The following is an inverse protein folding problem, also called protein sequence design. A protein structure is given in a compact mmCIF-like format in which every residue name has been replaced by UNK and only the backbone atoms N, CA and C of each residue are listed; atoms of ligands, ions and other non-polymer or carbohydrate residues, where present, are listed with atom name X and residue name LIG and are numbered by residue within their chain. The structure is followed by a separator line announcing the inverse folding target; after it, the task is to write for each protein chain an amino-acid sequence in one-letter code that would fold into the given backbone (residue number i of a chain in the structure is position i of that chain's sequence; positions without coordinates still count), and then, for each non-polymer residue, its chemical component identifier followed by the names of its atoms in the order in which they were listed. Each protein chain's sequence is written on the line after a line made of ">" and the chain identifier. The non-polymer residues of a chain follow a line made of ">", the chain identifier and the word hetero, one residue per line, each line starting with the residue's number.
data_IF_553857150849
#
_entry.id   IF_553857150849
#
_cell.length_a   1.000
_cell.length_b   1.000
_cell.length_c   1.000
_cell.angle_alpha   90.00
_cell.angle_beta   90.00
_cell.angle_gamma   90.00
#
_symmetry.space_group_name_H-M   'P 1'
#
loop_
_entity.id
_entity.type
_entity.pdbx_description
1 polymer ?
#
# COMPACT_ATOMS: atom_id res chain seq x y z
N UNK A 1 3.59 -2.70 -3.94
CA UNK A 1 4.62 -1.97 -2.77
C UNK A 1 5.80 -3.47 -2.98
N UNK A 2 7.09 -2.50 -3.62
CA UNK A 2 8.30 -3.05 -4.31
C UNK A 2 9.59 -2.77 -3.12
N UNK A 3 10.16 -4.20 -2.34
CA UNK A 3 11.08 -4.11 -1.17
C UNK A 3 12.16 -3.99 -2.31
N UNK A 4 13.14 -3.33 -1.77
CA UNK A 4 14.48 -3.19 -3.00
C UNK A 4 15.50 -3.70 -1.28
N UNK A 5 16.14 -4.40 -1.34
CA UNK A 5 17.37 -4.67 -0.35
C UNK A 5 18.59 -4.65 -1.60
N UNK A 6 19.45 -4.31 -0.92
CA UNK A 6 20.95 -3.77 -1.21
C UNK A 6 21.52 -4.76 -0.74
N UNK A 7 22.10 -5.83 -1.21
CA UNK A 7 23.58 -6.44 -0.90
C UNK A 7 24.30 -6.25 -1.91
N UNK A 8 25.11 -4.71 -1.30
CA UNK A 8 26.56 -4.68 -2.49
C UNK A 8 27.61 -5.67 -2.29
N UNK A 9 27.40 -6.67 -2.78
CA UNK A 9 29.07 -7.46 -2.74
C UNK A 9 30.19 -6.66 -3.67
N UNK A 10 30.19 -5.20 -3.90
CA UNK A 10 31.17 -4.33 -4.41
C UNK A 10 32.47 -4.73 -3.40
N UNK A 11 33.55 -4.77 -3.66
CA UNK A 11 34.87 -4.48 -3.12
C UNK A 11 34.89 -3.33 -2.57
N UNK A 12 34.50 -2.99 -1.70
CA UNK A 12 34.69 -1.68 -1.20
C UNK A 12 36.44 -1.51 -0.71
N UNK A 13 37.27 -0.44 -1.60
CA UNK A 13 38.45 -0.18 -1.02
C UNK A 13 38.00 0.08 0.43
N UNK A 14 38.92 0.04 1.50
CA UNK A 14 39.58 -0.08 2.89
C UNK A 14 38.40 1.52 3.42
N UNK A 15 37.94 1.99 2.26
CA UNK A 15 37.38 3.52 2.94
C UNK A 15 35.52 3.19 3.48
N UNK A 16 35.27 3.27 4.92
CA UNK A 16 34.19 2.92 5.18
C UNK A 16 33.30 3.84 4.85
N UNK A 17 31.61 3.43 4.55
CA UNK A 17 30.66 3.91 4.19
C UNK A 17 30.22 4.87 4.94
N UNK A 18 30.16 6.70 4.50
CA UNK A 18 30.19 7.45 5.41
C UNK A 18 28.98 8.45 5.19
N UNK A 19 28.11 8.41 6.20
CA UNK A 19 27.17 9.55 5.58
C UNK A 19 27.28 11.30 6.28
N UNK A 20 27.15 11.62 5.05
CA UNK A 20 27.40 13.38 5.20
C UNK A 20 26.21 14.28 5.85
N UNK A 21 26.12 14.51 7.20
CA UNK A 21 25.04 15.31 7.52
C UNK A 21 25.83 16.83 7.30
N UNK A 22 24.53 17.51 7.53
CA UNK A 22 24.74 18.88 6.94
C UNK A 22 25.95 19.38 8.18
N UNK A 23 26.33 19.27 8.92
CA UNK A 23 27.13 19.49 10.39
C UNK A 23 28.58 18.64 9.74
N UNK A 24 29.18 18.87 8.80
CA UNK A 24 30.03 18.36 8.89
C UNK A 24 30.95 16.74 9.69
N UNK A 25 30.19 16.32 10.12
CA UNK A 25 30.74 14.93 11.16
C UNK A 25 30.77 13.92 9.87
N UNK A 26 31.63 13.22 9.58
CA UNK A 26 31.26 11.98 8.88
C UNK A 26 31.85 11.07 10.03
N UNK A 27 30.32 10.16 10.17
CA UNK A 27 29.97 8.71 10.95
C UNK A 27 30.47 7.75 10.29
N UNK A 28 31.40 6.72 10.59
CA UNK A 28 31.92 5.58 10.65
C UNK A 28 31.15 4.38 11.06
N UNK A 29 30.39 3.61 10.11
CA UNK A 29 29.54 2.61 10.94
C UNK A 29 31.00 1.56 10.82
N UNK A 30 30.66 0.95 12.36
CA UNK A 30 31.70 -0.03 12.96
C UNK A 30 31.26 -1.72 11.99
N UNK A 31 30.37 -1.63 11.73
CA UNK A 31 29.42 -2.93 10.85
C UNK A 31 28.39 -2.05 9.80
N UNK A 32 28.88 -3.16 8.58
CA UNK A 32 28.50 -2.98 7.11
C UNK A 32 26.80 -2.68 7.55
N UNK A 33 25.73 -1.81 6.78
CA UNK A 33 24.60 -1.73 7.36
C UNK A 33 23.59 -2.75 6.11
N UNK A 34 22.88 -3.32 6.31
CA UNK A 34 21.75 -4.11 5.79
C UNK A 34 20.78 -2.33 5.58
N UNK A 35 20.44 -2.00 4.18
CA UNK A 35 20.33 -1.36 3.77
C UNK A 35 18.38 -1.78 2.96
N UNK A 36 17.33 -1.80 3.61
CA UNK A 36 16.07 -2.26 2.72
C UNK A 36 15.35 -0.83 2.49
N UNK A 37 14.88 -0.58 0.63
CA UNK A 37 14.01 0.43 0.46
C UNK A 37 12.88 -0.03 -0.32
N UNK A 38 11.99 0.67 0.49
CA UNK A 38 10.47 0.12 -0.30
C UNK A 38 10.08 1.35 -1.00
N UNK A 39 9.40 1.07 -2.09
CA UNK A 39 8.88 1.71 -3.56
C UNK A 39 7.30 1.55 -3.68
N UNK A 40 6.43 2.42 -3.98
CA UNK A 40 5.10 2.01 -4.34
C UNK A 40 5.19 1.92 -6.01
N UNK A 41 5.75 1.50 -6.47
CA UNK A 41 5.86 1.33 -8.39
C UNK A 41 5.39 2.62 -9.08
N UNK A 42 5.15 3.65 -8.56
CA UNK A 42 4.77 4.56 -9.20
C UNK A 42 5.61 5.53 -9.90
N UNK A 43 6.95 5.56 -9.59
CA UNK A 43 8.15 5.63 -10.88
C UNK A 43 9.13 4.52 -11.40
N UNK A 44 9.16 4.54 -12.33
CA UNK A 44 10.69 3.36 -12.38
C UNK A 44 11.66 3.62 -11.61
N UNK A 45 12.21 2.99 -11.46
CA UNK A 45 13.79 2.69 -10.77
C UNK A 45 14.73 3.31 -11.70
N UNK A 46 15.93 4.14 -11.77
CA UNK A 46 16.62 3.85 -12.38
C UNK A 46 17.66 2.40 -12.82
N UNK A 47 17.89 1.48 -13.57
CA UNK A 47 18.62 0.72 -13.95
C UNK A 47 19.64 0.57 -13.78
N UNK A 48 20.77 1.79 -13.29
CA UNK A 48 22.14 2.09 -12.66
C UNK A 48 21.43 1.30 -11.10
N UNK A 49 20.39 1.56 -10.29
CA UNK A 49 19.82 1.71 -9.23
C UNK A 49 19.72 -0.15 -9.05
N UNK A 50 18.47 -0.64 -10.08
CA UNK A 50 18.05 -1.68 -10.27
C UNK A 50 19.41 -2.60 -10.27
N UNK A 51 20.42 -2.60 -10.90
CA UNK A 51 21.52 -3.60 -10.97
C UNK A 51 22.29 -3.52 -9.47
N UNK A 52 21.88 -2.84 -8.62
CA UNK A 52 22.93 -3.03 -7.29
C UNK A 52 22.13 -3.42 -6.36
N UNK A 53 20.76 -3.40 -6.36
CA UNK A 53 19.56 -3.92 -5.22
C UNK A 53 19.56 -5.52 -5.57
N UNK A 54 19.26 -6.21 -5.03
CA UNK A 54 17.85 -7.17 -4.73
C UNK A 54 16.84 -6.76 -5.05
N UNK A 55 16.45 -7.10 -6.18
CA UNK A 55 15.06 -6.63 -6.13
C UNK A 55 14.07 -7.88 -5.73
N UNK A 56 12.60 -7.19 -5.04
CA UNK A 56 11.75 -8.39 -4.33
C UNK A 56 10.50 -7.66 -4.54
N UNK A 57 9.48 -8.20 -5.76
CA UNK A 57 7.79 -7.49 -5.83
C UNK A 57 7.24 -8.16 -4.47
N UNK A 58 6.42 -7.90 -4.21
CA UNK A 58 5.40 -7.59 -2.75
C UNK A 58 3.96 -7.57 -3.87
N UNK A 59 3.48 -8.53 -4.39
CA UNK A 59 2.70 -8.46 -4.48
C UNK A 59 0.98 -7.88 -3.96
N UNK A 60 0.20 -7.65 -4.71
CA UNK A 60 -1.00 -6.89 -3.62
C UNK A 60 -1.82 -8.31 -2.78
N UNK A 61 -2.08 -8.22 -1.76
CA UNK A 61 -2.68 -8.80 -0.78
C UNK A 61 -3.61 -9.62 -1.82
N UNK A 62 -3.84 -10.82 -1.28
CA UNK A 62 -5.09 -11.38 -1.79
C UNK A 62 -6.41 -11.19 -0.71
N UNK A 63 -7.69 -11.82 -0.65
CA UNK A 63 -8.47 -11.49 0.17
C UNK A 63 -8.13 -12.28 1.39
N UNK A 64 -7.83 -13.62 1.71
CA UNK A 64 -7.38 -14.36 3.26
C UNK A 64 -5.93 -13.15 3.57
N UNK A 65 -5.27 -12.79 2.59
CA UNK A 65 -3.88 -11.68 3.61
C UNK A 65 -4.58 -10.59 3.82
N UNK A 66 -5.44 -10.15 3.29
CA UNK A 66 -5.98 -8.87 3.13
C UNK A 66 -6.68 -8.80 4.99
N UNK A 67 -7.30 -9.73 4.71
CA UNK A 67 -8.74 -10.37 5.89
C UNK A 67 -7.33 -10.17 7.47
N UNK A 68 -6.71 -11.12 7.12
CA UNK A 68 -5.49 -10.97 8.24
C UNK A 68 -4.44 -9.67 8.31
N UNK A 69 -4.61 -9.14 7.65
CA UNK A 69 -4.05 -7.44 7.98
C UNK A 69 -4.97 -6.40 8.63
N UNK A 70 -6.22 -6.62 7.95
CA UNK A 70 -7.48 -5.75 8.83
C UNK A 70 -7.31 -6.45 9.85
N UNK A 71 -7.55 -7.64 10.64
CA UNK A 71 -7.74 -8.14 11.74
C UNK A 71 -6.62 -7.90 12.84
N UNK A 72 -5.62 -7.56 12.06
CA UNK A 72 -4.33 -6.52 12.87
C UNK A 72 -4.19 -5.36 13.52
N UNK A 73 -5.08 -4.81 12.55
CA UNK A 73 -5.65 -2.99 12.68
C UNK A 73 -6.81 -2.98 13.70
N UNK A 74 -7.26 -3.53 13.66
CA UNK A 74 -8.57 -3.71 14.41
C UNK A 74 -8.90 -4.65 15.46
N UNK A 75 -9.15 -4.88 16.89
CA UNK A 75 -9.32 -5.78 17.64
C UNK A 75 -10.78 -6.42 17.43
N UNK A 76 -11.66 -5.50 17.58
CA UNK A 76 -13.36 -6.03 17.34
C UNK A 76 -13.66 -5.19 15.89
N UNK A 77 -13.62 -6.11 14.49
CA UNK A 77 -14.53 -5.88 13.64
C UNK A 77 -15.63 -6.95 13.55
N UNK A 78 -16.89 -6.07 13.15
CA UNK A 78 -18.07 -7.04 12.44
C UNK A 78 -18.13 -7.87 11.22
N UNK A 79 -18.06 -8.98 11.23
CA UNK A 79 -17.73 -10.04 10.47
C UNK A 79 -18.50 -9.71 8.87
N UNK A 80 -19.91 -9.37 9.20
CA UNK A 80 -20.42 -9.06 8.33
C UNK A 80 -20.17 -7.38 6.87
N UNK A 81 -20.06 -6.52 8.18
CA UNK A 81 -19.74 -5.54 7.78
C UNK A 81 -17.97 -5.79 6.29
N UNK A 82 -16.81 -6.69 7.40
CA UNK A 82 -15.51 -6.76 6.91
C UNK A 82 -16.20 -7.56 5.49
N UNK A 83 -17.06 -8.69 5.57
CA UNK A 83 -16.98 -9.09 4.10
C UNK A 83 -17.81 -8.65 3.26
N UNK A 84 -18.52 -7.67 3.64
CA UNK A 84 -18.79 -6.37 2.36
C UNK A 84 -18.10 -5.77 2.07
N UNK A 85 -17.61 -5.11 3.15
CA UNK A 85 -16.34 -3.72 2.61
C UNK A 85 -15.23 -4.77 1.88
N UNK A 86 -14.96 -5.61 2.08
CA UNK A 86 -13.92 -6.93 1.27
C UNK A 86 -14.32 -6.82 -0.23
N UNK A 87 -15.05 -7.56 0.09
CA UNK A 87 -16.19 -7.77 -1.47
C UNK A 87 -16.27 -6.51 -2.36
N UNK A 88 -16.85 -5.21 -1.89
CA UNK A 88 -16.99 -3.84 -2.64
C UNK A 88 -15.30 -3.36 -3.02
N UNK A 89 -14.54 -3.48 -1.86
CA UNK A 89 -12.83 -3.20 -2.41
C UNK A 89 -12.23 -3.79 -3.57
N UNK A 90 -12.81 -5.50 -3.38
CA UNK A 90 -11.64 -5.68 -4.53
C UNK A 90 -13.18 -5.77 -5.62
N UNK A 91 -14.38 -5.42 -5.86
CA UNK A 91 -14.59 -5.34 -6.77
C UNK A 91 -14.43 -3.60 -7.66
N UNK A 92 -14.35 -2.92 -6.66
CA UNK A 92 -13.59 -1.85 -7.17
C UNK A 92 -12.53 -1.82 -7.89
N UNK A 93 -11.12 -2.93 -7.12
CA UNK A 93 -10.02 -2.52 -7.68
C UNK A 93 -9.76 -3.80 -9.02
N UNK A 94 -11.11 -4.44 -9.11
CA UNK A 94 -11.15 -5.10 -10.70
C UNK A 94 -11.58 -4.43 -11.80
N UNK A 95 -11.98 -3.53 -11.65
CA UNK A 95 -12.20 -2.38 -12.87
C UNK A 95 -11.62 -1.64 -13.55
N UNK A 96 -11.04 -1.81 -14.56
CA UNK A 96 -9.64 -1.59 -15.47
C UNK A 96 -9.60 0.05 -15.17
N UNK A 97 -10.89 0.53 -15.73
CA UNK A 97 -11.06 1.87 -15.83
C UNK A 97 -10.63 2.77 -14.67
N UNK A 98 -10.45 2.26 -13.66
CA UNK A 98 -9.72 2.72 -12.33
C UNK A 98 -8.21 2.75 -12.58
N UNK A 99 -8.31 4.35 -12.85
CA UNK A 99 -6.53 4.57 -12.86
C UNK A 99 -5.60 4.38 -11.38
N UNK A 100 -6.58 4.59 -10.28
CA UNK A 100 -5.48 4.75 -9.01
C UNK A 100 -6.35 3.68 -8.04
N UNK A 101 -6.09 2.42 -8.47
CA UNK A 101 -6.19 1.57 -7.47
C UNK A 101 -6.18 1.94 -5.94
N UNK A 102 -7.86 1.76 -5.28
CA UNK A 102 -7.34 1.81 -3.94
C UNK A 102 -6.07 1.10 -2.99
N UNK A 103 -5.60 1.28 -1.87
CA UNK A 103 -4.37 0.59 -1.30
C UNK A 103 -5.09 0.10 -0.38
N UNK A 104 -4.57 -0.72 0.60
CA UNK A 104 -4.51 -1.58 1.79
C UNK A 104 -4.83 -0.27 2.98
N UNK A 105 -4.04 0.87 3.23
CA UNK A 105 -4.07 1.78 3.90
C UNK A 105 -5.40 2.11 3.54
N UNK A 106 -5.95 2.74 2.41
CA UNK A 106 -7.33 3.59 2.12
C UNK A 106 -8.21 2.46 2.36
N UNK A 107 -8.60 0.60 2.28
CA UNK A 107 -9.31 -0.22 3.04
C UNK A 107 -9.18 -0.18 4.58
N UNK A 108 -8.08 0.32 4.91
CA UNK A 108 -8.13 0.12 6.56
C UNK A 108 -8.69 1.90 7.32
N UNK A 109 -8.63 2.44 6.77
CA UNK A 109 -9.43 4.18 7.21
C UNK A 109 -10.75 3.77 6.25
N UNK A 110 -11.24 3.46 5.56
CA UNK A 110 -12.64 3.02 4.90
C UNK A 110 -13.52 2.08 5.88
N UNK A 111 -12.98 0.96 6.53
CA UNK A 111 -13.72 0.15 7.37
C UNK A 111 -13.80 0.71 8.64
N UNK A 112 -12.70 1.70 9.08
CA UNK A 112 -12.85 2.09 10.19
C UNK A 112 -13.63 3.72 10.03
N UNK A 113 -13.96 4.44 9.12
CA UNK A 113 -15.34 5.08 8.59
C UNK A 113 -16.39 4.46 8.64
N UNK A 114 -16.54 3.52 8.19
CA UNK A 114 -17.81 2.47 8.35
C UNK A 114 -18.17 2.29 9.52
N UNK A 115 -16.88 1.66 10.46
CA UNK A 115 -17.29 1.40 12.03
C UNK A 115 -17.90 2.24 12.65
N UNK A 116 -17.20 3.74 12.80
CA UNK A 116 -18.08 4.65 13.23
C UNK A 116 -18.68 6.22 12.95
N UNK A 117 -19.14 5.24 11.92
CA UNK A 117 -20.45 5.75 11.07
C UNK A 117 -21.72 5.26 11.58
N UNK A 118 -21.79 4.50 12.24
CA UNK A 118 -23.29 3.11 12.18
C UNK A 118 -23.98 2.63 11.09
N UNK A 119 -23.04 2.48 9.97
CA UNK A 119 -23.22 2.68 8.40
C UNK A 119 -24.23 1.34 8.32
N UNK A 120 -25.70 1.53 7.47
CA UNK A 120 -26.56 -0.11 7.47
C UNK A 120 -25.06 -0.82 6.46
N UNK A 121 -25.12 -1.65 6.65
CA UNK A 121 -24.13 -3.11 6.09
C UNK A 121 -24.58 -3.60 5.15
N UNK A 122 -26.08 -3.36 5.27
CA UNK A 122 -26.44 -3.58 3.22
C UNK A 122 -26.28 -2.76 2.07
N UNK A 123 -25.99 -1.55 2.78
CA UNK A 123 -25.81 -0.50 1.61
C UNK A 123 -24.20 -0.49 1.48
N UNK A 124 -23.25 -1.22 2.10
CA UNK A 124 -22.11 -1.19 1.63
C UNK A 124 -21.72 -1.27 0.64
N UNK A 125 -22.31 -2.67 0.05
CA UNK A 125 -21.86 -3.10 -1.82
C UNK A 125 -22.81 -1.93 -2.81
N UNK A 126 -23.62 -1.54 -2.52
CA UNK A 126 -24.84 -0.80 -3.53
C UNK A 126 -23.96 0.53 -3.63
N UNK A 127 -23.73 1.25 -2.24
CA UNK A 127 -23.54 3.13 -2.04
C UNK A 127 -22.43 2.98 -1.89
N UNK A 128 -21.45 2.20 -1.95
CA UNK A 128 -20.04 2.64 -1.09
C UNK A 128 -19.90 3.74 -0.34
N UNK A 129 -20.25 3.90 0.77
CA UNK A 129 -20.40 4.59 1.96
C UNK A 129 -18.96 5.48 1.73
N UNK A 130 -18.76 6.76 1.91
CA UNK A 130 -17.54 7.27 2.04
C UNK A 130 -16.31 6.70 0.83
N UNK A 131 -16.93 7.00 -0.29
CA UNK A 131 -16.02 6.41 -1.51
C UNK A 131 -14.92 7.16 -1.73
N UNK A 132 -14.92 8.36 -0.91
CA UNK A 132 -13.71 9.27 -1.00
C UNK A 132 -12.44 8.66 -0.36
N UNK A 133 -12.88 7.89 0.58
CA UNK A 133 -11.66 7.16 1.80
C UNK A 133 -11.11 6.50 0.87
N UNK A 134 -11.58 5.34 0.19
CA UNK A 134 -11.18 4.38 -1.30
C UNK A 134 -9.99 5.02 -2.53
N UNK A 135 -10.96 6.23 -3.25
CA UNK A 135 -10.67 6.62 -4.47
C UNK A 135 -9.83 8.41 -4.08
N UNK A 136 -9.28 8.25 -4.51
CA UNK A 136 -8.68 10.33 -4.55
C UNK A 136 -8.92 10.92 -5.48
N UNK A 137 -9.17 10.20 -6.78
CA UNK A 137 -9.93 11.12 -7.79
C UNK A 137 -10.85 11.01 -8.43
N UNK A 138 -11.07 12.68 -8.74
CA UNK A 138 -13.15 12.47 -9.10
C UNK A 138 -13.37 12.01 -9.77
N UNK A 139 -12.36 11.78 -11.20
CA UNK A 139 -12.74 10.24 -12.25
C UNK A 139 -12.72 9.07 -12.25
N UNK A 140 -12.30 8.69 -10.92
CA UNK A 140 -12.38 7.15 -10.57
C UNK A 140 -13.52 6.97 -9.58
N UNK A 141 -13.93 7.88 -8.71
CA UNK A 141 -14.97 8.22 -8.26
C UNK A 141 -16.59 8.01 -9.00
N UNK A 142 -16.34 9.01 -10.15
CA UNK A 142 -17.47 8.88 -11.37
C UNK A 142 -17.70 7.69 -12.19
N UNK A 143 -16.36 6.63 -12.45
CA UNK A 143 -16.24 6.11 -12.85
C UNK A 143 -17.48 4.65 -11.99
N UNK A 144 -16.37 4.17 -10.65
CA UNK A 144 -17.34 3.29 -9.86
C UNK A 144 -19.02 3.76 -9.78
N UNK A 145 -19.39 4.90 -9.28
CA UNK A 145 -20.47 5.41 -9.13
C UNK A 145 -21.67 5.37 -10.34
N UNK A 146 -21.33 4.92 -11.93
CA UNK A 146 -21.76 5.03 -12.91
C UNK A 146 -21.99 3.35 -12.95
N UNK A 147 -21.38 2.74 -12.64
CA UNK A 147 -21.15 1.12 -12.70
C UNK A 147 -21.86 0.55 -11.75
N UNK A 148 -22.14 1.27 -10.29
CA UNK A 148 -23.01 0.51 -9.93
C UNK A 148 -24.20 1.16 -9.70
N UNK A 149 -24.99 2.21 -10.92
CA UNK A 149 -26.41 2.32 -10.97
C UNK A 149 -26.67 1.67 -12.58
N UNK A 150 -25.61 0.38 -12.73
CA UNK A 150 -26.37 -0.39 -13.81
C UNK A 150 -26.69 -1.29 -13.34
#
# INVERSE_FOLDING_TARGET
>A
MSIISRYSRHRCSRTGIGFSSSKNKTVKAKHRPIVIITSNAEKELPDAFLRRCIFHYIEFPDQQQMEKIIRVHFDHVDETLLTQAMQAFYAIRSIDAVEKKPSTSELVDWIRALQLSGVDVSKIAREIPFIGVLLKKDKDISTVQRRLRR
#
